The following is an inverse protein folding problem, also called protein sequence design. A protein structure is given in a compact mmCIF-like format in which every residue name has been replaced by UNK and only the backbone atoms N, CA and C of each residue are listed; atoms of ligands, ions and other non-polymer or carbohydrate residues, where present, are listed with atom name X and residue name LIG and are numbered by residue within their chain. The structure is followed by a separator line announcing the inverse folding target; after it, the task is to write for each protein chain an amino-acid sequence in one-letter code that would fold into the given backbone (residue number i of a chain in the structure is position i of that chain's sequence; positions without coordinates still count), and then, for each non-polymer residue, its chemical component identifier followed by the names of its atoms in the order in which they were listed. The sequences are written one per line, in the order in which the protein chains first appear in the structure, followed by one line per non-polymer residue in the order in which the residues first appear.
data_IF_401158617489
#
_entry.id   IF_401158617489
#
_cell.length_a   1.000
_cell.length_b   1.000
_cell.length_c   1.000
_cell.angle_alpha   90.00
_cell.angle_beta   90.00
_cell.angle_gamma   90.00
#
_symmetry.space_group_name_H-M   'P 1'
#
loop_
_entity.id
_entity.type
_entity.pdbx_description
1 polymer ?
#
# COMPACT_ATOMS: atom_id res chain seq x y z
N UNK A 1 27.81 -6.14 -90.70
CA UNK A 1 26.23 -6.75 -89.95
C UNK A 1 26.38 -6.14 -88.67
N UNK A 2 26.06 -4.87 -87.91
CA UNK A 2 26.24 -4.84 -86.82
C UNK A 2 24.78 -4.57 -86.28
N UNK A 3 24.36 -5.01 -85.38
CA UNK A 3 22.51 -5.21 -84.67
C UNK A 3 22.80 -4.11 -83.56
N UNK A 4 22.39 -2.72 -83.47
CA UNK A 4 22.13 -1.81 -82.63
C UNK A 4 20.79 -2.33 -81.65
N UNK A 5 21.15 -2.52 -80.23
CA UNK A 5 20.81 -2.58 -78.95
C UNK A 5 20.43 -1.79 -78.13
N UNK A 6 18.99 -1.38 -78.75
CA UNK A 6 18.54 -0.56 -78.21
C UNK A 6 17.96 -0.28 -76.30
N UNK A 7 18.70 -0.13 -75.66
CA UNK A 7 18.03 -0.20 -74.22
C UNK A 7 17.03 0.88 -74.09
N UNK A 8 16.16 0.42 -73.90
CA UNK A 8 14.72 1.25 -73.11
C UNK A 8 15.29 2.08 -71.68
N UNK A 9 15.17 3.41 -71.65
CA UNK A 9 15.27 3.41 -69.69
C UNK A 9 14.16 2.75 -69.01
N UNK A 10 14.57 2.78 -68.15
CA UNK A 10 14.08 2.09 -66.73
C UNK A 10 13.28 3.37 -66.18
N UNK A 11 12.08 3.44 -66.00
CA UNK A 11 11.18 4.39 -65.43
C UNK A 11 11.61 4.03 -63.69
N UNK A 12 12.51 5.04 -63.20
CA UNK A 12 12.44 5.96 -61.43
C UNK A 12 11.01 5.77 -61.53
N UNK A 13 10.32 5.15 -60.61
CA UNK A 13 9.54 4.70 -59.69
C UNK A 13 9.81 5.95 -58.25
N UNK A 14 9.58 6.99 -58.80
CA UNK A 14 9.57 8.05 -57.04
C UNK A 14 8.91 7.29 -55.94
N UNK A 15 9.13 6.51 -55.18
CA UNK A 15 8.37 5.68 -54.10
C UNK A 15 8.34 6.84 -53.06
N UNK A 16 6.70 7.40 -52.59
CA UNK A 16 6.70 8.44 -51.61
C UNK A 16 7.56 7.73 -50.62
N UNK A 17 8.45 8.60 -50.17
CA UNK A 17 8.76 8.75 -48.99
C UNK A 17 7.28 8.94 -47.68
N UNK A 18 7.19 8.00 -46.57
CA UNK A 18 6.22 7.94 -45.87
C UNK A 18 6.49 9.44 -44.84
N UNK A 19 5.64 10.53 -44.78
CA UNK A 19 5.84 11.47 -44.12
C UNK A 19 5.85 11.04 -42.69
N UNK A 20 6.67 10.49 -41.65
CA UNK A 20 6.32 10.11 -40.08
C UNK A 20 5.53 11.38 -39.68
N UNK A 21 3.92 11.38 -39.81
CA UNK A 21 3.80 12.21 -39.13
C UNK A 21 4.22 12.62 -37.43
N UNK A 22 5.08 13.12 -36.70
CA UNK A 22 5.18 12.92 -35.01
C UNK A 22 3.58 12.59 -34.79
N UNK A 23 3.42 11.32 -34.49
CA UNK A 23 2.81 10.50 -33.53
C UNK A 23 3.12 11.36 -32.39
N UNK A 24 2.24 12.19 -31.76
CA UNK A 24 2.03 12.80 -30.39
C UNK A 24 2.27 11.60 -29.54
N UNK A 25 3.10 11.65 -28.45
CA UNK A 25 3.66 10.89 -27.79
C UNK A 25 2.52 11.51 -27.08
N UNK A 26 0.93 10.71 -27.09
CA UNK A 26 0.58 10.71 -25.94
C UNK A 26 1.12 10.04 -24.82
N UNK A 27 1.46 10.91 -23.97
CA UNK A 27 1.36 10.41 -22.73
C UNK A 27 0.28 9.74 -21.98
N UNK A 28 0.78 8.40 -21.82
CA UNK A 28 -0.11 7.52 -21.26
C UNK A 28 0.49 7.71 -19.28
N UNK A 29 -0.12 9.20 -19.22
CA UNK A 29 -0.41 9.11 -17.89
C UNK A 29 -1.32 8.24 -17.07
N UNK A 30 -1.27 6.68 -17.67
CA UNK A 30 -1.47 5.46 -16.64
C UNK A 30 -0.62 6.20 -15.60
N UNK A 31 -2.17 6.13 -13.91
CA UNK A 31 -1.50 6.06 -13.01
C UNK A 31 -0.57 4.91 -12.49
N UNK A 32 0.97 5.07 -12.41
CA UNK A 32 1.23 3.85 -12.19
C UNK A 32 0.67 3.47 -10.61
N UNK A 33 -0.10 2.36 -10.30
CA UNK A 33 -0.30 1.36 -9.86
C UNK A 33 0.90 1.19 -8.68
N UNK A 34 1.11 1.33 -7.56
CA UNK A 34 2.31 1.17 -6.52
C UNK A 34 2.36 -0.13 -6.42
N UNK A 35 3.42 -0.78 -6.28
CA UNK A 35 3.86 -2.35 -6.23
C UNK A 35 3.11 -2.87 -4.86
N UNK A 36 2.99 -3.91 -4.89
CA UNK A 36 2.68 -4.47 -3.07
C UNK A 36 3.38 -3.86 -2.53
N UNK A 37 2.90 -3.47 -1.05
CA UNK A 37 3.42 -3.39 0.20
C UNK A 37 4.48 -4.42 0.83
N UNK A 38 5.38 -4.83 1.10
CA UNK A 38 6.32 -5.50 1.31
C UNK A 38 7.27 -5.52 3.12
N UNK A 39 7.70 -4.05 3.12
CA UNK A 39 8.14 -3.95 4.57
C UNK A 39 6.98 -3.20 5.07
N UNK A 40 6.93 -2.71 6.64
CA UNK A 40 6.19 -1.91 7.64
C UNK A 40 7.52 -1.61 8.49
N UNK A 41 8.18 -0.18 8.64
CA UNK A 41 8.98 0.29 9.80
C UNK A 41 8.84 1.36 10.64
N UNK A 42 8.60 1.20 11.89
CA UNK A 42 7.72 2.51 12.85
C UNK A 42 9.46 2.46 13.98
N UNK A 43 10.40 3.49 13.72
CA UNK A 43 11.43 3.60 14.21
C UNK A 43 11.09 3.66 16.05
N UNK A 44 9.91 4.27 15.95
CA UNK A 44 10.06 5.41 17.66
C UNK A 44 9.53 4.22 18.78
N UNK A 45 8.84 3.03 17.87
CA UNK A 45 8.36 1.69 18.80
C UNK A 45 9.00 0.60 18.69
N UNK A 46 10.13 0.81 17.92
CA UNK A 46 11.40 -0.74 17.12
C UNK A 46 10.30 -1.57 16.56
N UNK A 47 9.43 -1.04 15.57
CA UNK A 47 8.54 -2.19 14.68
C UNK A 47 9.65 -2.25 13.29
N UNK A 48 10.15 -3.39 12.93
CA UNK A 48 10.69 -3.71 11.64
C UNK A 48 10.10 -4.93 11.27
N UNK A 49 9.26 -5.20 10.29
CA UNK A 49 7.92 -6.27 9.57
C UNK A 49 7.91 -6.78 8.34
N UNK A 50 7.97 -7.81 8.38
CA UNK A 50 7.51 -8.05 7.35
C UNK A 50 5.44 -7.78 6.92
N UNK A 51 5.18 -7.88 5.55
CA UNK A 51 4.11 -7.69 5.64
C UNK A 51 3.25 -8.71 4.85
N UNK A 52 2.22 -9.37 5.01
CA UNK A 52 0.95 -10.33 5.02
C UNK A 52 0.35 -9.43 4.02
N UNK A 53 -0.34 -10.23 2.88
CA UNK A 53 -1.53 -9.72 2.00
C UNK A 53 -2.74 -10.80 2.58
N UNK A 54 -3.59 -9.47 3.19
CA UNK A 54 -4.80 -10.56 3.60
C UNK A 54 -6.36 -9.83 2.91
N UNK A 55 -7.21 -10.84 3.06
CA UNK A 55 -8.41 -10.59 2.62
C UNK A 55 -9.45 -10.28 4.12
N UNK A 56 -10.71 -11.09 3.81
CA UNK A 56 -11.73 -11.05 4.55
C UNK A 56 -11.91 -12.31 5.57
N UNK A 57 -11.76 -12.27 6.54
CA UNK A 57 -12.09 -13.64 7.33
C UNK A 57 -13.55 -14.01 7.10
N UNK A 58 -14.19 -15.50 7.66
CA UNK A 58 -15.61 -16.02 7.47
C UNK A 58 -16.15 -15.32 8.31
N UNK A 59 -15.86 -14.29 9.38
CA UNK A 59 -16.74 -13.72 10.01
C UNK A 59 -17.19 -12.41 9.54
N UNK A 60 -16.60 -11.88 8.29
CA UNK A 60 -16.49 -10.78 7.41
C UNK A 60 -15.58 -9.51 8.30
N UNK A 61 -14.29 -9.79 8.99
CA UNK A 61 -13.57 -9.30 9.37
C UNK A 61 -12.42 -9.11 8.50
N UNK A 62 -11.79 -8.21 8.88
CA UNK A 62 -10.01 -8.45 8.38
C UNK A 62 -9.42 -8.90 8.89
N UNK A 63 -9.06 -10.26 7.99
CA UNK A 63 -8.31 -11.04 8.27
C UNK A 63 -6.58 -10.56 9.11
N UNK A 64 -6.14 -11.32 9.93
CA UNK A 64 -4.92 -11.20 10.41
C UNK A 64 -3.52 -11.76 10.02
N UNK A 65 -2.65 -11.59 10.37
CA UNK A 65 -1.21 -11.70 9.75
C UNK A 65 -1.07 -13.35 10.52
N UNK A 66 -0.60 -14.11 9.87
CA UNK A 66 -0.01 -15.79 10.19
C UNK A 66 1.23 -15.77 11.44
N UNK A 67 2.12 -15.03 11.50
CA UNK A 67 2.99 -15.22 12.30
C UNK A 67 2.51 -13.63 12.93
N UNK A 68 3.14 -13.74 14.24
CA UNK A 68 3.07 -12.82 15.56
C UNK A 68 4.12 -11.71 15.09
N UNK A 69 5.15 -11.61 14.06
CA UNK A 69 6.07 -10.65 14.42
C UNK A 69 5.71 -10.26 13.05
N UNK A 70 4.72 -10.40 11.49
CA UNK A 70 4.23 -9.63 10.50
C UNK A 70 3.29 -8.67 10.84
N UNK A 71 3.31 -8.06 10.03
CA UNK A 71 1.79 -7.12 9.63
C UNK A 71 0.83 -7.85 8.64
N UNK A 72 -0.40 -7.61 8.34
CA UNK A 72 -1.29 -7.80 7.86
C UNK A 72 -1.52 -6.65 7.29
N UNK A 73 -2.20 -6.63 5.53
CA UNK A 73 -2.00 -5.47 4.77
C UNK A 73 -3.28 -5.77 4.15
N UNK A 74 -4.52 -5.18 4.37
CA UNK A 74 -5.72 -5.15 3.70
C UNK A 74 -5.76 -5.12 2.14
N UNK A 75 -5.88 -6.37 1.34
CA UNK A 75 -5.40 -6.24 -0.02
C UNK A 75 -7.10 -6.10 -0.76
N UNK A 76 -7.91 -5.83 0.12
CA UNK A 76 -8.98 -5.40 -0.55
C UNK A 76 -9.27 -3.82 -0.65
N UNK A 77 -8.46 -3.07 -0.11
CA UNK A 77 -8.25 -1.99 0.22
C UNK A 77 -6.85 -1.00 -0.41
N UNK A 78 -7.36 0.00 -0.42
CA UNK A 78 -5.79 1.13 -1.34
C UNK A 78 -4.35 0.30 -0.60
N UNK A 79 -3.61 0.58 -1.88
CA UNK A 79 -2.18 0.25 -1.38
C UNK A 79 -1.11 1.31 -0.56
N UNK A 80 -0.09 1.10 0.12
CA UNK A 80 0.29 2.44 0.35
C UNK A 80 0.74 3.47 -0.98
N UNK A 81 0.66 4.83 -0.52
CA UNK A 81 0.93 5.58 -1.62
C UNK A 81 -0.53 5.87 -2.89
N UNK A 82 -1.34 4.98 -2.89
CA UNK A 82 -2.02 5.25 -3.66
C UNK A 82 -3.54 6.01 -2.81
N UNK A 83 -4.31 7.21 -3.26
CA UNK A 83 -5.57 7.74 -2.66
C UNK A 83 -6.67 6.97 -1.43
N UNK A 84 -6.77 7.38 -0.49
CA UNK A 84 -7.53 6.21 0.07
C UNK A 84 -6.67 5.95 1.57
N UNK A 85 -7.24 4.67 2.35
CA UNK A 85 -6.56 4.43 3.07
C UNK A 85 -6.13 2.89 3.32
N UNK A 86 -4.93 2.67 3.21
CA UNK A 86 -4.29 1.63 3.37
C UNK A 86 -4.52 1.36 4.73
N UNK A 87 -4.73 0.02 4.97
CA UNK A 87 -5.09 -0.68 6.49
C UNK A 87 -4.33 -1.64 6.71
N UNK A 88 -3.75 -1.33 7.62
CA UNK A 88 -2.46 -2.42 8.43
C UNK A 88 -2.61 -3.11 9.64
N UNK A 89 -2.80 -4.23 9.87
CA UNK A 89 -3.35 -5.19 11.40
C UNK A 89 -1.87 -5.83 11.59
N UNK A 90 -2.05 -6.05 13.38
CA UNK A 90 -0.96 -6.51 13.60
C UNK A 90 -1.60 -6.84 14.99
N UNK A 91 -0.57 -8.14 15.12
CA UNK A 91 -0.65 -9.11 17.13
C UNK A 91 -0.47 -8.06 18.02
N UNK A 92 -1.27 -7.77 19.37
CA UNK A 92 -0.81 -7.85 20.22
C UNK A 92 -0.62 -8.88 21.56
N UNK A 93 -0.12 -8.27 22.13
CA UNK A 93 0.65 -9.30 23.22
C UNK A 93 2.07 -10.20 22.87
N UNK A 94 1.59 -11.43 24.22
CA UNK A 94 2.33 -12.62 23.91
C UNK A 94 2.32 -13.45 22.78
N UNK A 95 2.99 -14.77 22.46
CA UNK A 95 2.51 -16.02 22.18
C UNK A 95 3.84 -16.79 22.39
N UNK A 96 3.82 -17.43 23.56
CA UNK A 96 4.91 -17.26 24.30
C UNK A 96 6.08 -16.81 24.73
N UNK A 97 7.40 -16.74 24.12
CA UNK A 97 8.42 -15.62 24.63
C UNK A 97 8.42 -14.40 23.66
N UNK A 98 7.86 -15.26 22.52
CA UNK A 98 7.71 -13.62 21.32
C UNK A 98 6.66 -12.92 21.91
N UNK A 99 7.64 -11.11 21.24
CA UNK A 99 6.14 -10.24 21.93
C UNK A 99 5.80 -9.76 20.33
N UNK A 100 4.16 -9.76 20.44
CA UNK A 100 3.74 -9.49 19.25
C UNK A 100 4.12 -7.75 18.44
N UNK A 101 3.81 -7.92 17.31
CA UNK A 101 4.60 -6.76 16.16
C UNK A 101 3.98 -5.01 16.80
N UNK A 102 2.64 -5.15 16.93
CA UNK A 102 2.13 -3.86 17.69
C UNK A 102 1.71 -3.94 18.99
N UNK A 103 2.58 -4.78 19.99
CA UNK A 103 2.11 -4.77 21.21
C UNK A 103 2.74 -3.07 21.76
N UNK A 104 3.37 -2.43 21.08
CA UNK A 104 3.89 -1.32 21.65
C UNK A 104 3.20 0.11 20.74
N UNK A 105 2.00 -0.10 19.96
CA UNK A 105 1.47 0.68 19.10
C UNK A 105 0.78 1.26 19.76
N UNK A 106 0.40 1.59 20.85
CA UNK A 106 -0.30 2.51 22.07
C UNK A 106 0.98 3.62 22.73
N UNK A 107 2.26 3.48 22.10
CA UNK A 107 3.18 4.10 22.54
C UNK A 107 3.49 5.57 21.58
N UNK A 108 2.77 5.18 20.27
CA UNK A 108 2.79 6.29 18.75
C UNK A 108 2.03 7.83 19.41
N UNK A 109 2.80 8.89 19.22
CA UNK A 109 2.36 9.86 19.88
C UNK A 109 2.25 10.88 18.18
N UNK A 110 1.57 11.74 17.93
CA UNK A 110 1.29 12.78 16.76
C UNK A 110 2.50 13.43 16.56
N UNK A 111 3.46 13.42 15.13
CA UNK A 111 4.14 13.63 14.57
C UNK A 111 4.85 12.37 14.77
N UNK A 112 4.96 10.88 15.03
CA UNK A 112 6.04 9.63 15.10
C UNK A 112 5.41 9.06 12.89
N UNK A 113 7.03 9.22 12.54
CA UNK A 113 7.11 8.19 11.52
C UNK A 113 6.70 7.03 11.26
N UNK A 114 6.12 6.76 10.39
CA UNK A 114 5.97 5.20 9.59
C UNK A 114 6.53 5.20 8.50
N UNK A 115 7.21 4.26 8.00
CA UNK A 115 7.84 3.97 6.89
C UNK A 115 7.02 2.61 5.98
N UNK A 116 6.11 2.50 5.10
CA UNK A 116 6.46 1.86 4.10
C UNK A 116 7.31 1.41 3.07
N UNK A 117 7.56 0.19 2.96
CA UNK A 117 8.39 -0.10 1.53
C UNK A 117 7.77 -0.98 0.67
N UNK A 118 7.47 -0.93 -0.65
CA UNK A 118 6.97 -2.02 -1.87
C UNK A 118 7.88 -2.26 -1.81
N UNK A 119 7.49 -4.18 -3.10
CA UNK A 119 8.49 -4.82 -3.22
C UNK A 119 9.79 -4.69 -4.15
N UNK A 120 9.40 -3.52 -4.90
CA UNK A 120 10.38 -2.62 -5.76
C UNK A 120 11.41 -1.66 -4.72
N UNK A 121 11.02 -1.45 -3.55
CA UNK A 121 12.11 -0.57 -2.93
C UNK A 121 11.58 0.50 -2.43
N UNK A 122 10.28 0.82 -3.60
CA UNK A 122 9.71 2.28 -3.06
C UNK A 122 9.42 2.76 -1.68
N UNK A 123 9.83 3.86 -1.19
CA UNK A 123 9.44 4.15 0.11
C UNK A 123 8.23 5.01 0.53
N UNK A 124 7.55 5.04 1.16
CA UNK A 124 6.55 5.96 1.39
C UNK A 124 6.29 6.27 2.97
N UNK A 125 6.62 7.37 3.08
CA UNK A 125 6.20 8.02 4.71
C UNK A 125 5.29 8.83 5.26
N UNK A 126 5.15 8.09 6.22
CA UNK A 126 3.47 8.79 6.64
C UNK A 126 3.91 9.22 8.17
N UNK A 127 3.25 9.89 8.56
CA UNK A 127 2.83 10.83 9.88
C UNK A 127 1.54 10.48 10.86
N UNK A 128 2.00 10.11 12.13
CA UNK A 128 0.81 9.86 13.08
C UNK A 128 -0.38 11.03 13.42
N UNK A 129 -1.03 10.83 12.83
CA UNK A 129 -2.29 12.43 13.21
C UNK A 129 -2.90 12.30 14.26
N UNK A 130 -3.52 11.35 14.89
CA UNK A 130 -4.72 10.85 15.58
C UNK A 130 -4.38 9.53 16.21
N UNK A 131 -5.12 8.71 17.83
CA UNK A 131 -4.87 7.60 18.05
C UNK A 131 -6.31 7.36 18.77
N UNK A 132 -7.25 6.48 18.18
CA UNK A 132 -8.54 6.06 18.42
C UNK A 132 -8.81 4.90 18.97
N UNK A 133 -9.85 4.43 20.24
CA UNK A 133 -9.98 3.19 20.71
C UNK A 133 -11.64 2.93 20.36
N UNK A 134 -11.76 1.73 19.65
CA UNK A 134 -13.16 1.23 19.20
C UNK A 134 -13.13 -0.06 20.09
N UNK A 135 -14.75 -0.31 20.32
CA UNK A 135 -15.20 -1.68 20.57
C UNK A 135 -14.94 -2.43 19.38
N UNK A 136 -14.84 -3.96 19.27
CA UNK A 136 -14.35 -4.84 18.47
C UNK A 136 -15.42 -4.60 17.59
N UNK A 137 -17.14 -4.40 18.27
CA UNK A 137 -18.43 -4.36 17.20
C UNK A 137 -18.44 -3.06 16.95
N UNK A 138 -17.73 -2.02 16.72
CA UNK A 138 -18.06 -0.34 16.35
C UNK A 138 -18.03 -0.60 14.90
N UNK A 139 -18.78 0.14 14.24
CA UNK A 139 -18.65 0.25 12.91
C UNK A 139 -17.08 1.27 12.77
N UNK A 140 -16.46 0.63 11.96
CA UNK A 140 -14.84 1.14 11.63
C UNK A 140 -14.92 1.86 10.21
N UNK A 141 -15.66 2.22 10.10
CA UNK A 141 -15.83 2.82 8.53
C UNK A 141 -14.76 3.85 7.79
N UNK A 142 -14.75 4.79 8.79
CA UNK A 142 -13.20 5.63 9.11
C UNK A 142 -12.31 5.14 8.74
N UNK A 143 -11.79 3.97 9.37
CA UNK A 143 -10.72 3.56 9.29
C UNK A 143 -10.43 2.94 8.11
N UNK A 144 -11.16 2.18 7.33
CA UNK A 144 -11.55 1.94 5.65
C UNK A 144 -11.68 2.35 4.57
N UNK A 145 -12.47 4.02 4.84
CA UNK A 145 -12.61 4.63 4.02
C UNK A 145 -12.67 6.45 3.90
N UNK A 146 -11.83 7.05 4.07
CA UNK A 146 -12.08 8.32 4.58
C UNK A 146 -12.60 9.25 3.20
N UNK A 147 -13.44 9.83 3.52
CA UNK A 147 -13.70 10.49 2.15
C UNK A 147 -13.11 11.75 2.02
N UNK A 148 -11.83 11.43 1.60
CA UNK A 148 -11.28 13.17 1.73
C UNK A 148 -10.27 13.40 0.52
N UNK A 149 -10.28 11.93 -0.22
CA UNK A 149 -9.36 11.74 -1.49
C UNK A 149 -7.76 12.14 -0.83
N UNK A 150 -7.34 11.85 0.38
CA UNK A 150 -5.90 11.86 0.71
C UNK A 150 -5.36 10.69 0.46
N UNK A 151 -4.08 10.51 0.75
CA UNK A 151 -3.77 8.75 1.65
C UNK A 151 -2.84 8.64 2.94
N UNK A 152 -3.71 8.00 3.02
CA UNK A 152 -3.77 7.12 4.51
C UNK A 152 -2.84 6.21 4.51
N UNK A 153 -2.42 5.91 5.84
CA UNK A 153 -2.14 4.55 6.67
C UNK A 153 -3.23 4.54 7.95
N UNK A 154 -3.91 3.38 8.10
CA UNK A 154 -4.35 3.38 9.31
C UNK A 154 -3.67 1.97 10.14
N UNK A 155 -3.28 2.20 11.04
CA UNK A 155 -2.68 0.69 11.96
C UNK A 155 -3.75 0.17 12.95
N UNK A 156 -3.99 -0.97 12.57
CA UNK A 156 -4.36 -1.63 13.80
C UNK A 156 -4.09 -2.77 14.58
N UNK A 157 -4.37 -2.74 16.04
CA UNK A 157 -4.03 -3.79 17.11
C UNK A 157 -5.33 -4.30 17.78
N UNK A 158 -5.05 -4.87 18.42
CA UNK A 158 -5.77 -5.62 19.94
C UNK A 158 -5.18 -4.51 20.92
N UNK A 159 -6.02 -3.99 21.81
CA UNK A 159 -5.97 -3.57 23.32
C UNK A 159 -6.73 -4.25 24.38
N UNK A 160 -6.46 -3.97 25.34
CA UNK A 160 -7.19 -4.28 26.85
C UNK A 160 -7.54 -5.81 27.29
N UNK A 161 -8.18 -6.01 27.75
CA UNK A 161 -8.15 -7.36 28.75
C UNK A 161 -9.34 -8.40 27.68
N UNK A 162 -8.54 -9.39 27.69
CA UNK A 162 -9.19 -10.76 27.47
C UNK A 162 -9.81 -11.13 27.56
N UNK A 163 -11.21 -11.77 26.82
CA UNK A 163 -12.08 -12.05 27.24
C UNK A 163 -11.94 -13.91 26.64
N UNK A 164 -12.03 -14.62 27.81
CA UNK A 164 -11.75 -16.19 27.46
C UNK A 164 -13.20 -16.54 26.95
N UNK A 165 -14.11 -16.03 26.99
CA UNK A 165 -15.62 -16.49 26.58
C UNK A 165 -15.53 -15.35 25.09
N UNK A 166 -15.26 -14.83 24.74
CA UNK A 166 -15.33 -14.02 23.96
C UNK A 166 -14.00 -14.32 22.90
N UNK A 167 -13.44 -14.85 23.11
CA UNK A 167 -11.51 -15.14 22.73
C UNK A 167 -11.52 -14.06 21.63
N UNK A 168 -11.93 -12.83 22.73
CA UNK A 168 -11.33 -11.37 21.89
C UNK A 168 -11.15 -10.44 22.61
N UNK A 169 -9.87 -9.39 22.55
CA UNK A 169 -9.34 -8.62 23.40
C UNK A 169 -10.42 -7.51 23.87
N UNK A 170 -11.08 -6.79 24.32
CA UNK A 170 -11.61 -5.71 24.70
C UNK A 170 -12.16 -4.07 23.78
N UNK A 171 -10.91 -4.09 23.37
CA UNK A 171 -10.69 -2.67 22.25
C UNK A 171 -10.24 -2.98 21.12
N UNK A 172 -9.99 -1.93 20.08
CA UNK A 172 -8.92 -2.18 19.30
C UNK A 172 -8.38 -0.77 19.13
N UNK A 173 -7.20 -0.49 19.18
CA UNK A 173 -6.54 0.51 19.10
C UNK A 173 -6.48 0.62 17.46
N UNK A 174 -6.32 1.95 17.32
CA UNK A 174 -6.31 1.85 15.59
C UNK A 174 -5.50 3.50 15.99
N UNK A 175 -4.20 3.50 15.07
CA UNK A 175 -3.46 4.80 14.77
C UNK A 175 -3.57 4.90 13.26
N UNK A 176 -4.07 6.59 13.08
CA UNK A 176 -4.48 7.02 12.00
C UNK A 176 -3.08 7.92 11.77
N UNK A 177 -2.40 8.00 10.47
CA UNK A 177 -1.25 8.66 9.81
C UNK A 177 -1.80 9.26 8.50
N UNK A 178 -1.08 10.16 7.93
CA UNK A 178 -1.29 10.89 6.72
C UNK A 178 0.29 10.89 6.06
N UNK A 179 0.12 10.88 4.88
CA UNK A 179 1.36 10.77 4.07
C UNK A 179 1.58 12.08 4.26
N UNK A 180 3.13 11.83 4.29
CA UNK A 180 3.80 12.73 4.47
C UNK A 180 4.44 13.67 2.92
N UNK A 181 3.61 15.08 3.15
CA UNK A 181 4.23 15.87 1.67
C UNK A 181 5.56 16.17 1.95
N UNK A 182 6.13 16.07 0.46
CA UNK A 182 7.55 16.41 0.39
C UNK A 182 7.18 17.55 0.10
N UNK A 183 8.10 18.81 0.32
CA UNK A 183 7.70 19.90 0.02
C UNK A 183 8.76 20.42 -1.30
N UNK A 184 8.28 21.19 -2.15
CA UNK A 184 8.81 21.01 -3.42
C UNK A 184 10.03 21.74 -3.76
#
# INVERSE_FOLDING_TARGET
MGFLYFEKPIPTVLVPVPVIEKIGVATIQGKIRPALPARLTIPSIGVDAMIESVGIDPDGAMDVPQDIENVAWFSLGSRPGEKGSAVFAGHYGYKGDRLAVFDNLYKLRKGDKVFTQDEKGIMVTYVVRETRRYDPKANAFDVFGPGDNKMHLNLITCEGDWSTTGKSYSTRLVVFTDREEVAP
#
